data_IF_489253734071
#
_entry.id   IF_489253734071
#
_cell.length_a   1.000
_cell.length_b   1.000
_cell.length_c   1.000
_cell.angle_alpha   90.00
_cell.angle_beta   90.00
_cell.angle_gamma   90.00
#
_symmetry.space_group_name_H-M   'P 1'
#
loop_
_entity.id
_entity.type
_entity.pdbx_description
1 polymer ?
#
# COMPACT_ATOMS: atom_id res chain seq x y z
N UNK A 1 -14.58 -10.89 -14.47
CA UNK A 1 -13.98 -10.26 -13.19
C UNK A 1 -15.90 -10.09 -12.44
N UNK A 2 -16.15 -10.83 -11.66
CA UNK A 2 -16.96 -10.68 -10.69
C UNK A 2 -17.89 -9.52 -9.85
N UNK A 3 -16.68 -9.08 -9.20
CA UNK A 3 -16.79 -7.82 -8.71
C UNK A 3 -16.97 -6.75 -9.49
N UNK A 4 -16.41 -6.55 -10.43
CA UNK A 4 -16.49 -5.23 -11.19
C UNK A 4 -17.91 -5.53 -12.33
N UNK A 5 -18.22 -6.59 -12.45
CA UNK A 5 -19.46 -6.36 -13.18
C UNK A 5 -20.67 -5.47 -12.08
N UNK A 6 -20.49 -6.82 -11.00
CA UNK A 6 -21.25 -6.17 -10.07
C UNK A 6 -21.59 -4.44 -9.79
N UNK A 7 -20.54 -4.38 -9.34
CA UNK A 7 -20.56 -2.83 -9.25
C UNK A 7 -20.53 -1.75 -10.59
N UNK A 8 -20.54 -2.53 -11.93
CA UNK A 8 -21.30 -1.89 -12.85
C UNK A 8 -23.15 -1.90 -12.92
N UNK A 9 -23.62 -3.03 -12.53
CA UNK A 9 -24.74 -3.29 -12.14
C UNK A 9 -25.40 -2.64 -10.53
N UNK A 10 -24.31 -1.78 -10.24
CA UNK A 10 -25.11 -1.20 -9.04
C UNK A 10 -25.74 -1.88 -7.77
N UNK A 11 -25.17 -3.01 -8.09
CA UNK A 11 -25.53 -4.29 -7.34
C UNK A 11 -24.30 -4.98 -6.16
N UNK A 12 -23.80 -3.61 -5.62
CA UNK A 12 -22.92 -4.27 -4.21
C UNK A 12 -23.29 -4.47 -3.30
N UNK A 13 -24.39 -4.84 -3.00
CA UNK A 13 -25.28 -4.95 -1.37
C UNK A 13 -25.39 -6.71 -1.61
N UNK A 14 -25.51 -6.91 -3.13
CA UNK A 14 -26.04 -8.57 -2.67
C UNK A 14 -24.55 -9.10 -3.07
N UNK A 15 -23.64 -8.87 -2.94
CA UNK A 15 -22.04 -9.61 -2.80
C UNK A 15 -21.42 -9.01 -0.93
N UNK A 16 -21.94 -7.93 -0.68
CA UNK A 16 -21.34 -7.91 0.82
C UNK A 16 -21.58 -8.95 1.82
N UNK A 17 -20.56 -9.38 2.62
CA UNK A 17 -20.69 -9.88 3.80
C UNK A 17 -21.72 -9.19 4.84
N UNK A 18 -23.09 -9.96 5.21
CA UNK A 18 -23.84 -9.44 6.13
C UNK A 18 -23.45 -8.77 7.31
N UNK A 19 -22.17 -9.65 7.51
CA UNK A 19 -21.59 -8.79 9.32
C UNK A 19 -20.79 -7.51 8.70
N UNK A 20 -20.77 -7.21 7.49
CA UNK A 20 -20.01 -5.83 7.23
C UNK A 20 -20.95 -5.25 6.90
N UNK A 21 -22.20 -5.30 6.51
CA UNK A 21 -23.08 -4.09 6.07
C UNK A 21 -23.41 -3.82 7.10
N UNK A 22 -24.11 -2.72 7.59
CA UNK A 22 -25.53 -2.01 8.54
C UNK A 22 -25.20 -1.08 7.80
N UNK A 23 -26.76 -0.99 8.33
CA UNK A 23 -27.76 0.69 7.51
C UNK A 23 -26.70 2.10 7.19
N UNK A 24 -25.85 2.54 8.42
CA UNK A 24 -25.32 3.41 8.83
C UNK A 24 -24.01 3.43 7.66
N UNK A 25 -24.00 2.31 6.88
CA UNK A 25 -22.08 2.39 6.12
C UNK A 25 -22.04 2.34 5.08
N UNK A 26 -22.95 2.20 4.14
CA UNK A 26 -23.76 1.88 2.67
C UNK A 26 -23.06 2.38 2.48
N UNK A 27 -23.22 3.67 2.27
CA UNK A 27 -22.09 5.00 1.14
C UNK A 27 -20.72 4.80 1.60
N UNK A 28 -20.10 4.58 3.10
CA UNK A 28 -19.09 3.93 3.19
C UNK A 28 -18.64 3.23 2.12
N UNK A 29 -19.22 2.20 2.54
CA UNK A 29 -18.76 0.76 1.65
C UNK A 29 -19.09 1.08 0.20
N UNK A 30 -19.49 1.54 0.14
CA UNK A 30 -19.80 2.21 -1.53
C UNK A 30 -18.86 3.28 -1.96
N UNK A 31 -17.82 3.71 -1.55
CA UNK A 31 -17.06 4.58 -1.54
C UNK A 31 -15.33 3.72 -1.73
N UNK A 32 -15.10 2.48 -0.48
CA UNK A 32 -14.13 2.20 -0.48
C UNK A 32 -14.41 0.65 -1.67
N UNK A 33 -15.31 0.33 -1.66
CA UNK A 33 -15.73 -0.78 -3.37
C UNK A 33 -15.60 -0.15 -4.57
N UNK A 34 -15.81 1.65 -4.78
CA UNK A 34 -14.99 2.35 -5.55
C UNK A 34 -13.52 2.59 -5.85
N UNK A 35 -13.15 2.42 -5.07
CA UNK A 35 -11.55 2.42 -4.90
C UNK A 35 -11.12 1.39 -4.94
N UNK A 36 -11.69 0.15 -4.21
CA UNK A 36 -11.72 -1.28 -4.89
C UNK A 36 -11.42 -1.56 -6.11
N UNK A 37 -12.22 -1.19 -7.20
CA UNK A 37 -12.55 -1.44 -8.28
C UNK A 37 -11.82 -0.83 -9.23
N UNK A 38 -11.10 0.49 -8.82
CA UNK A 38 -9.99 0.79 -9.59
C UNK A 38 -8.71 -0.06 -9.45
N UNK A 39 -8.52 -0.85 -7.71
CA UNK A 39 -7.30 -1.32 -7.65
C UNK A 39 -7.45 -2.85 -8.60
N UNK A 40 -8.55 -3.06 -8.77
CA UNK A 40 -8.44 -4.49 -9.48
C UNK A 40 -8.40 -4.19 -11.28
N UNK A 41 -8.00 -3.42 -11.60
CA UNK A 41 -7.98 -2.58 -13.09
C UNK A 41 -7.08 -3.94 -14.16
N UNK A 42 -7.84 -4.22 -15.06
CA UNK A 42 -6.93 -5.49 -15.82
C UNK A 42 -5.30 -4.85 -16.01
N UNK A 43 -5.54 -3.44 -16.66
CA UNK A 43 -4.31 -3.08 -17.47
C UNK A 43 -3.75 -2.04 -15.67
N UNK A 44 -2.52 -2.85 -15.60
CA UNK A 44 -1.57 -1.96 -14.44
C UNK A 44 -1.77 -0.93 -14.58
N UNK A 45 -1.68 0.04 -15.53
CA UNK A 45 -0.94 1.73 -15.99
C UNK A 45 -2.21 2.41 -15.60
N UNK A 46 -3.78 1.63 -15.53
CA UNK A 46 -4.83 2.10 -14.74
C UNK A 46 -5.08 1.90 -13.51
N UNK A 47 -4.31 1.17 -12.61
CA UNK A 47 -4.51 1.09 -11.32
C UNK A 47 -4.08 2.65 -10.58
N UNK A 48 -4.33 2.79 -9.43
CA UNK A 48 -3.59 3.72 -8.34
C UNK A 48 -2.76 3.52 -7.89
N UNK A 49 -1.84 4.48 -7.16
CA UNK A 49 -0.31 4.03 -7.27
C UNK A 49 -0.66 3.65 -5.43
N UNK A 50 -0.30 2.90 -4.82
CA UNK A 50 -0.36 2.67 -3.63
C UNK A 50 -0.47 3.89 -2.53
N UNK A 51 0.12 4.76 -3.09
CA UNK A 51 0.39 6.68 -2.27
C UNK A 51 -1.37 6.86 -2.54
N UNK A 52 -1.64 7.02 -3.64
CA UNK A 52 -3.26 7.23 -3.59
C UNK A 52 -4.11 6.53 -3.07
N UNK A 53 -3.89 5.16 -3.18
CA UNK A 53 -5.01 4.24 -2.40
C UNK A 53 -4.90 4.39 -0.93
N UNK A 54 -3.21 4.78 -0.32
CA UNK A 54 -3.65 5.25 1.61
C UNK A 54 -4.47 6.30 1.88
N UNK A 55 -3.77 7.55 0.44
CA UNK A 55 -4.35 8.58 0.66
C UNK A 55 -6.07 9.02 1.17
N UNK A 56 -6.81 8.15 -0.22
CA UNK A 56 -8.11 7.70 -0.22
C UNK A 56 -8.61 7.41 0.85
N UNK A 57 -8.15 6.16 1.54
CA UNK A 57 -8.46 5.54 2.39
C UNK A 57 -8.13 6.16 3.70
N UNK A 58 -7.15 7.14 3.68
CA UNK A 58 -6.83 8.28 4.90
C UNK A 58 -8.77 9.19 5.52
N UNK A 59 -8.69 9.69 3.97
CA UNK A 59 -9.81 10.51 3.67
C UNK A 59 -11.25 10.15 4.05
N UNK A 60 -11.57 8.59 4.06
CA UNK A 60 -12.97 7.58 4.23
C UNK A 60 -12.62 7.48 5.76
N UNK A 61 -11.28 7.23 6.44
CA UNK A 61 -11.48 7.10 7.73
C UNK A 61 -11.94 8.51 8.57
N UNK A 62 -11.89 9.91 7.52
CA UNK A 62 -11.69 11.00 8.40
C UNK A 62 -13.25 11.09 8.24
N UNK A 63 -13.97 10.66 7.77
CA UNK A 63 -15.47 10.96 8.40
C UNK A 63 -16.34 10.08 9.23
N UNK A 64 -17.41 11.29 9.71
CA UNK A 64 -18.21 10.22 11.10
C UNK A 64 -17.92 9.03 11.73
N UNK A 65 -17.15 8.85 12.46
CA UNK A 65 -16.69 7.79 13.18
C UNK A 65 -17.81 6.68 13.39
N UNK A 66 -17.88 5.95 11.80
CA UNK A 66 -18.69 4.59 12.10
C UNK A 66 -17.50 4.05 13.65
N UNK A 67 -18.30 2.83 14.18
CA UNK A 67 -18.00 2.17 15.42
C UNK A 67 -16.59 1.38 15.15
N UNK A 68 -15.58 1.36 13.90
CA UNK A 68 -14.74 0.56 13.56
C UNK A 68 -13.85 1.16 13.79
N UNK A 69 -14.31 3.16 14.25
CA UNK A 69 -12.83 3.99 14.17
C UNK A 69 -12.21 4.38 15.17
N UNK A 70 -11.97 3.01 16.62
CA UNK A 70 -10.93 3.07 17.18
C UNK A 70 -9.52 2.32 16.75
N UNK A 71 -8.57 3.37 15.67
CA UNK A 71 -7.26 2.98 15.40
C UNK A 71 -6.86 4.02 15.43
N UNK A 72 -6.02 4.56 16.70
CA UNK A 72 -4.28 5.38 16.89
C UNK A 72 -3.76 5.39 15.99
N UNK A 73 -3.87 5.92 14.88
CA UNK A 73 -2.84 5.93 13.47
C UNK A 73 -2.23 6.96 13.66
N UNK A 74 -1.18 6.90 15.33
CA UNK A 74 -0.36 7.91 15.01
C UNK A 74 0.87 7.04 16.26
N UNK A 75 1.65 7.07 15.76
CA UNK A 75 3.07 6.87 16.14
C UNK A 75 3.75 5.12 15.72
N UNK A 76 4.20 4.85 15.16
CA UNK A 76 5.49 3.74 15.28
C UNK A 76 6.35 3.37 13.93
N UNK A 77 5.41 3.68 12.33
CA UNK A 77 5.78 3.24 11.28
C UNK A 77 6.27 4.42 10.78
N UNK A 78 6.66 5.32 10.77
CA UNK A 78 7.89 6.48 10.88
C UNK A 78 8.80 6.31 11.31
N UNK A 79 9.40 5.81 12.23
CA UNK A 79 10.85 5.37 13.11
C UNK A 79 11.52 4.48 12.20
N UNK A 80 11.05 3.55 11.43
CA UNK A 80 11.47 2.80 10.22
C UNK A 80 12.28 3.21 9.21
N UNK A 81 11.64 4.44 8.81
CA UNK A 81 12.27 5.32 7.73
C UNK A 81 13.19 6.15 7.86
N UNK A 82 13.40 6.48 9.29
CA UNK A 82 14.63 7.79 9.57
C UNK A 82 15.78 6.66 10.08
N UNK A 83 16.06 5.91 9.70
CA UNK A 83 17.40 4.76 10.40
C UNK A 83 18.85 6.48 10.16
N UNK A 84 18.52 6.50 11.48
CA UNK A 84 20.16 7.77 11.61
C UNK A 84 20.51 7.05 10.68
N UNK A 85 20.85 8.62 9.48
CA UNK A 85 21.70 9.63 9.09
C UNK A 85 22.93 10.31 10.17
N UNK A 86 23.44 9.36 10.83
CA UNK A 86 24.67 10.03 11.96
C UNK A 86 26.14 9.71 11.92
N UNK A 87 26.55 9.51 10.45
CA UNK A 87 27.84 9.56 10.20
C UNK A 87 28.61 10.68 9.83
N UNK A 88 28.68 11.14 10.81
CA UNK A 88 29.96 12.27 10.46
C UNK A 88 31.40 11.29 10.18
N UNK A 89 31.30 12.03 9.57
CA UNK A 89 32.83 11.25 8.87
C UNK A 89 33.90 11.70 9.83
N UNK A 90 34.56 11.36 10.64
CA UNK A 90 35.64 11.28 11.44
C UNK A 90 37.23 9.66 11.15
N UNK A 91 38.22 11.06 10.96
CA UNK A 91 39.33 10.11 10.30
C UNK A 91 40.12 8.76 11.22
N UNK A 92 40.76 7.81 10.79
CA UNK A 92 41.79 7.10 10.74
C UNK A 92 41.25 6.17 11.75
N UNK A 93 41.56 4.77 10.90
CA UNK A 93 42.45 3.67 11.36
C UNK A 93 41.92 2.50 12.45
N UNK A 94 41.67 1.58 11.55
CA UNK A 94 42.32 0.23 11.63
C UNK A 94 41.28 -1.14 12.43
N UNK A 95 41.15 -2.05 11.90
CA UNK A 95 41.03 -3.40 11.94
C UNK A 95 39.96 -3.73 13.18
N UNK A 96 38.79 -4.35 12.75
CA UNK A 96 39.26 -6.03 13.04
C UNK A 96 37.53 -6.25 12.59
N UNK A 97 37.12 -7.47 11.71
CA UNK A 97 36.57 -8.79 11.84
C UNK A 97 34.72 -7.72 11.94
N UNK A 98 33.87 -8.32 11.24
CA UNK A 98 33.02 -9.52 11.13
C UNK A 98 32.34 -9.72 9.62
N UNK A 99 32.37 -11.05 9.00
CA UNK A 99 31.91 -10.69 8.00
C UNK A 99 30.35 -11.07 7.53
N UNK A 100 29.66 -10.40 6.97
CA UNK A 100 28.85 -10.45 6.04
C UNK A 100 28.62 -10.32 4.63
N UNK A 101 28.70 -11.43 3.51
CA UNK A 101 28.99 -11.37 2.25
C UNK A 101 27.48 -10.84 1.84
N UNK A 102 26.91 -9.28 1.62
CA UNK A 102 25.75 -9.40 0.81
C UNK A 102 25.88 -9.06 -0.80
N UNK A 103 24.78 -10.07 -1.12
CA UNK A 103 24.10 -10.27 -2.10
C UNK A 103 23.81 -9.42 -3.14
N UNK A 104 24.76 -8.09 -3.69
CA UNK A 104 24.75 -7.23 -4.77
C UNK A 104 23.72 -8.20 -6.06
N UNK A 105 22.39 -7.99 -5.90
CA UNK A 105 21.69 -8.41 -7.17
C UNK A 105 22.57 -7.51 -8.21
N UNK A 106 23.16 -6.91 -8.90
CA UNK A 106 23.57 -6.21 -10.28
C UNK A 106 23.33 -6.41 -11.61
N UNK A 107 21.64 -6.88 -11.54
CA UNK A 107 21.50 -7.58 -12.85
C UNK A 107 21.92 -6.53 -14.37
N UNK A 108 22.92 -6.94 -14.77
CA UNK A 108 23.34 -5.82 -16.06
C UNK A 108 22.98 -6.71 -17.56
N UNK A 109 22.35 -6.54 -18.56
CA UNK A 109 21.88 -6.84 -19.56
C UNK A 109 23.49 -6.91 -20.63
N UNK A 110 23.83 -7.77 -20.95
CA UNK A 110 24.81 -7.17 -21.97
C UNK A 110 24.35 -7.84 -23.37
N UNK A 111 24.04 -6.80 -24.38
CA UNK A 111 24.02 -7.14 -26.05
C UNK A 111 25.78 -7.72 -26.34
N UNK A 112 25.15 -8.39 -27.55
CA UNK A 112 26.39 -8.15 -28.52
C UNK A 112 27.76 -8.83 -28.62
N UNK A 113 28.39 -9.75 -28.53
CA UNK A 113 28.05 -10.57 -30.17
C UNK A 113 29.53 -11.84 -29.97
N UNK A 114 28.96 -13.04 -30.13
CA UNK A 114 29.68 -13.63 -31.73
C UNK A 114 31.25 -13.74 -31.35
N UNK A 115 31.19 -14.84 -31.75
CA UNK A 115 32.62 -15.38 -32.71
C UNK A 115 32.23 -16.02 -33.92
#
# INVERSE_FOLDING_TARGET
MYFVSVMKENRLLDILDPRVLNDENVEQLKEVAALARRCVRVQGEERPTMKEVAHELAGLQAMPKHPWGESKLMGEEAEYLLGDLNHTYDDGATSSSMGYDSINNKFTFELQGAR
#
